data_IF_574634052558
#
_entry.id   IF_574634052558
#
_cell.length_a   1.000
_cell.length_b   1.000
_cell.length_c   1.000
_cell.angle_alpha   90.00
_cell.angle_beta   90.00
_cell.angle_gamma   90.00
#
_symmetry.space_group_name_H-M   'P 1'
#
loop_
_entity.id
_entity.type
_entity.pdbx_description
1 polymer ?
#
# COMPACT_ATOMS: atom_id res chain seq x y z
N UNK A 1 -7.37 -4.87 10.12
CA UNK A 1 -6.62 -4.83 11.37
C UNK A 1 -6.64 -3.34 11.77
N UNK A 2 -6.80 -3.40 13.21
CA UNK A 2 -7.10 -2.27 13.77
C UNK A 2 -5.67 -1.23 13.57
N UNK A 3 -5.33 -0.13 13.21
CA UNK A 3 -3.97 0.96 13.29
C UNK A 3 -4.79 2.34 12.86
N UNK A 4 -3.52 3.27 13.16
CA UNK A 4 -4.33 4.54 12.63
C UNK A 4 -3.05 4.45 11.18
N UNK A 5 -4.15 4.81 10.34
CA UNK A 5 -3.28 5.19 9.00
C UNK A 5 -2.59 6.54 8.85
N UNK A 6 -2.30 7.39 9.79
CA UNK A 6 -1.57 8.37 9.54
C UNK A 6 -0.81 8.47 10.01
N UNK A 7 0.02 7.24 11.13
CA UNK A 7 0.88 7.13 12.05
C UNK A 7 1.92 6.05 11.81
N UNK A 8 1.31 4.90 10.69
CA UNK A 8 1.90 3.80 10.40
C UNK A 8 1.45 3.18 9.17
N UNK A 9 2.00 2.04 8.43
CA UNK A 9 1.35 1.36 7.63
C UNK A 9 0.98 2.23 6.00
N UNK A 10 1.10 3.69 6.32
CA UNK A 10 1.10 4.19 4.83
C UNK A 10 2.03 3.49 3.61
N UNK A 11 1.62 3.35 2.33
CA UNK A 11 2.00 3.08 1.45
C UNK A 11 3.20 3.86 0.30
N UNK A 12 4.74 3.51 0.46
CA UNK A 12 5.16 4.64 0.11
C UNK A 12 5.89 4.40 -1.49
N UNK A 13 5.46 5.11 -2.35
CA UNK A 13 5.94 4.96 -3.81
C UNK A 13 7.06 5.97 -4.10
N UNK A 14 8.30 5.42 -4.24
CA UNK A 14 9.71 5.75 -4.42
C UNK A 14 9.76 6.40 -5.30
N UNK A 15 9.19 6.06 -6.73
CA UNK A 15 9.65 7.10 -8.24
C UNK A 15 8.53 8.06 -7.64
N UNK A 16 7.08 8.58 -7.33
CA UNK A 16 6.72 9.39 -7.37
C UNK A 16 6.81 10.20 -6.01
N UNK A 17 7.81 9.79 -5.61
CA UNK A 17 8.07 11.21 -3.66
C UNK A 17 6.70 10.75 -3.48
N UNK A 18 6.00 9.85 -3.00
CA UNK A 18 4.38 9.63 -2.55
C UNK A 18 4.36 9.41 -1.47
N UNK A 19 3.90 9.56 -0.26
CA UNK A 19 3.02 8.81 0.90
C UNK A 19 1.44 8.51 0.77
N UNK A 20 1.11 7.64 0.74
CA UNK A 20 -0.31 7.70 0.39
C UNK A 20 -0.97 6.79 1.75
N UNK A 21 -1.63 7.73 2.79
CA UNK A 21 -2.39 7.14 3.34
C UNK A 21 -3.91 6.43 3.27
N UNK A 22 -4.00 5.27 3.22
CA UNK A 22 -4.63 3.97 2.77
C UNK A 22 -5.52 3.48 4.33
N UNK A 23 -6.29 4.21 4.28
CA UNK A 23 -7.49 4.03 5.20
C UNK A 23 -8.17 3.05 5.32
N UNK A 24 -8.37 1.90 6.12
CA UNK A 24 -9.29 0.92 5.99
C UNK A 24 -10.44 0.72 5.40
N UNK A 25 -10.60 -0.14 4.28
CA UNK A 25 -11.73 0.19 3.29
C UNK A 25 -11.52 0.51 1.95
N UNK A 26 -10.12 1.06 1.81
CA UNK A 26 -9.65 1.49 0.48
C UNK A 26 -9.17 0.91 -0.69
N UNK A 27 -9.31 1.26 -1.58
CA UNK A 27 -8.56 0.29 -2.75
C UNK A 27 -7.54 1.26 -3.07
N UNK A 28 -6.65 1.17 -3.58
CA UNK A 28 -5.65 1.96 -4.70
C UNK A 28 -5.50 0.93 -6.22
N UNK A 29 -5.22 1.20 -7.05
CA UNK A 29 -4.77 0.50 -8.03
C UNK A 29 -3.84 1.32 -8.84
N UNK A 30 -2.78 0.77 -8.82
CA UNK A 30 -1.23 1.35 -9.86
C UNK A 30 -0.34 0.37 -10.40
N UNK A 31 0.03 0.12 -11.49
CA UNK A 31 1.60 -0.53 -12.28
C UNK A 31 2.35 -0.90 -11.32
N UNK A 32 1.89 -1.91 -10.21
CA UNK A 32 2.74 -2.37 -8.99
C UNK A 32 4.59 -2.98 -9.89
N UNK A 33 4.48 -3.21 -10.68
CA UNK A 33 5.60 -3.91 -11.77
C UNK A 33 6.87 -2.98 -11.98
N UNK A 34 6.15 -1.57 -11.89
CA UNK A 34 6.62 -0.69 -12.17
C UNK A 34 6.93 0.77 -11.17
N UNK A 35 7.07 0.32 -9.63
CA UNK A 35 6.97 1.03 -8.86
C UNK A 35 7.43 0.76 -7.97
N UNK A 36 8.64 0.71 -7.44
CA UNK A 36 9.36 0.33 -6.26
C UNK A 36 8.19 0.94 -4.83
N UNK A 37 7.88 0.08 -4.19
CA UNK A 37 6.70 0.51 -3.27
C UNK A 37 6.95 -0.10 -1.81
N UNK A 38 6.45 0.25 -0.67
CA UNK A 38 7.00 -0.54 0.41
C UNK A 38 6.00 0.28 1.70
N UNK A 39 5.53 -0.52 2.80
CA UNK A 39 4.95 -0.06 4.11
C UNK A 39 5.56 0.10 5.32
N UNK A 40 5.56 2.15 5.31
CA UNK A 40 6.08 2.13 6.90
C UNK A 40 5.43 1.31 7.63
N UNK A 41 6.47 0.97 8.72
CA UNK A 41 6.30 0.04 9.99
C UNK A 41 5.03 0.37 10.97
N UNK A 42 3.93 -0.13 11.40
CA UNK A 42 3.22 -0.38 11.93
C UNK A 42 3.62 0.26 13.41
N UNK A 43 2.80 0.52 14.27
CA UNK A 43 2.85 1.18 15.99
C UNK A 43 2.80 -0.34 16.79
N UNK A 44 3.12 -0.15 17.98
CA UNK A 44 3.55 -1.41 18.75
C UNK A 44 2.23 -1.55 19.33
N UNK A 45 1.52 -2.89 18.93
CA UNK A 45 0.58 -3.37 19.16
C UNK A 45 -0.64 -2.86 18.03
N UNK A 46 -0.26 -2.52 17.30
CA UNK A 46 -1.22 -2.27 16.11
C UNK A 46 -1.52 -3.53 14.86
N UNK A 47 -2.36 -3.70 14.49
CA UNK A 47 -2.22 -4.41 13.43
C UNK A 47 -2.86 -4.42 12.22
N UNK A 48 -2.18 -4.61 11.32
CA UNK A 48 -2.91 -4.46 9.23
C UNK A 48 -3.05 -5.31 8.78
N UNK A 49 -4.53 -5.28 7.87
CA UNK A 49 -4.68 -6.57 6.95
C UNK A 49 -5.01 -5.71 5.67
N UNK A 50 -4.41 -6.23 4.73
CA UNK A 50 -4.40 -5.90 3.35
C UNK A 50 -4.36 -7.15 2.23
N UNK A 51 -5.97 -6.49 1.47
CA UNK A 51 -5.50 -7.93 0.36
C UNK A 51 -4.80 -6.90 -0.83
N UNK A 52 -3.89 -7.80 -1.55
CA UNK A 52 -3.21 -7.36 -2.95
C UNK A 52 -4.16 -8.53 -4.25
N UNK A 53 -4.58 -7.91 -5.32
CA UNK A 53 -4.64 -8.10 -5.75
C UNK A 53 -4.51 -7.82 -7.75
N UNK A 54 -3.35 -8.69 -7.63
CA UNK A 54 -2.45 -8.40 -9.08
C UNK A 54 -3.24 -9.45 -10.50
N UNK A 55 -2.72 -8.67 -11.55
CA UNK A 55 -2.87 -9.52 -12.41
C UNK A 55 -1.68 -9.52 -13.65
N UNK A 56 -1.62 -10.30 -14.09
CA UNK A 56 0.11 -10.06 -15.10
C UNK A 56 -0.10 -9.67 -16.31
N UNK A 57 0.83 -8.63 -16.74
CA UNK A 57 1.18 -7.58 -17.18
C UNK A 57 0.69 -7.78 -18.69
N UNK A 58 1.07 -9.35 -19.19
CA UNK A 58 1.25 -9.63 -20.50
C UNK A 58 -0.25 -10.03 -20.84
N UNK A 59 -1.01 -9.99 -19.61
CA UNK A 59 -2.79 -10.47 -20.31
C UNK A 59 -3.46 -9.20 -21.13
N UNK A 60 -3.14 -8.15 -20.62
CA UNK A 60 -3.57 -6.95 -20.88
C UNK A 60 -2.70 -6.08 -22.09
N UNK A 61 -1.95 -7.03 -23.24
CA UNK A 61 -1.33 -6.21 -24.46
C UNK A 61 -2.34 -6.09 -25.05
#
# INVERSE_FOLDING_TARGET
GKFNYKRGGQLVLHEYRLIIELQPGQLILFPSALITHCNIPLQKGEERYSLTLYSAGGLYR
#
